data_IF_467484633602
#
_entry.id   IF_467484633602
#
_cell.length_a   1.000
_cell.length_b   1.000
_cell.length_c   1.000
_cell.angle_alpha   90.00
_cell.angle_beta   90.00
_cell.angle_gamma   90.00
#
_symmetry.space_group_name_H-M   'P 1'
#
loop_
_entity.id
_entity.type
_entity.pdbx_description
1 polymer ?
#
# COMPACT_ATOMS: atom_id res chain seq x y z
N UNK A 1 3.73 -7.87 -6.60
CA UNK A 1 5.31 -7.27 -6.06
C UNK A 1 6.33 -7.99 -6.55
N UNK A 2 7.21 -8.07 -6.67
CA UNK A 2 8.13 -9.17 -6.59
C UNK A 2 9.55 -8.04 -5.97
N UNK A 3 10.57 -8.84 -5.07
CA UNK A 3 11.25 -8.69 -4.15
C UNK A 3 12.83 -8.99 -4.50
N UNK A 4 13.35 -8.23 -5.53
CA UNK A 4 14.91 -8.25 -5.86
C UNK A 4 14.47 -9.98 -6.89
N UNK A 5 15.71 -10.48 -7.68
CA UNK A 5 15.39 -11.34 -8.58
C UNK A 5 16.67 -12.98 -8.12
N UNK A 6 16.82 -12.87 -6.60
CA UNK A 6 17.88 -13.64 -6.05
C UNK A 6 16.84 -14.53 -4.60
N UNK A 7 17.40 -15.83 -4.56
CA UNK A 7 16.66 -16.56 -3.92
C UNK A 7 17.56 -16.06 -2.34
N UNK A 8 16.63 -15.38 -1.42
CA UNK A 8 16.97 -15.31 0.18
C UNK A 8 18.00 -16.64 0.86
N UNK A 9 18.79 -16.34 1.54
CA UNK A 9 19.50 -17.15 2.36
C UNK A 9 18.45 -17.31 3.96
N UNK A 10 17.87 -16.50 4.55
CA UNK A 10 16.77 -16.70 5.10
C UNK A 10 15.81 -15.87 4.81
N UNK A 11 14.40 -15.87 5.78
CA UNK A 11 12.85 -15.19 5.74
C UNK A 11 13.99 -13.99 5.49
N UNK A 12 14.01 -13.03 6.48
CA UNK A 12 14.23 -11.83 6.10
C UNK A 12 15.51 -11.10 5.06
N UNK A 13 15.94 -12.16 3.78
CA UNK A 13 16.91 -12.09 3.28
C UNK A 13 16.29 -11.93 1.76
N UNK A 14 16.75 -10.86 1.31
CA UNK A 14 15.93 -10.67 -0.19
C UNK A 14 14.85 -10.23 -0.68
N UNK A 15 13.71 -10.02 0.60
CA UNK A 15 12.24 -9.55 0.91
C UNK A 15 12.47 -7.63 0.27
N UNK A 16 11.94 -6.94 0.43
CA UNK A 16 11.92 -5.90 0.28
C UNK A 16 12.96 -4.59 1.33
N UNK A 17 13.80 -5.53 1.91
CA UNK A 17 15.28 -4.93 2.07
C UNK A 17 16.02 -4.06 2.35
N UNK A 18 15.40 -3.39 2.89
CA UNK A 18 15.93 -1.86 3.05
C UNK A 18 14.71 -0.56 1.58
N UNK A 19 14.43 -0.99 1.34
CA UNK A 19 13.69 -0.44 0.24
C UNK A 19 12.16 -0.07 0.20
N UNK A 20 11.51 0.40 -0.84
CA UNK A 20 10.19 0.31 -1.28
C UNK A 20 9.74 -0.23 -2.52
N UNK A 21 9.18 -0.90 -2.86
CA UNK A 21 8.36 -1.29 -3.57
C UNK A 21 7.00 -0.99 -4.18
N UNK A 22 6.40 -0.80 -4.92
CA UNK A 22 5.03 -0.39 -5.40
C UNK A 22 4.57 -0.25 -6.89
N UNK A 23 3.20 -0.50 -6.77
CA UNK A 23 2.49 -0.16 -8.01
C UNK A 23 1.58 0.78 -8.04
N UNK A 24 1.67 0.95 -9.26
CA UNK A 24 0.67 2.40 -9.84
C UNK A 24 -0.30 2.32 -10.66
N UNK A 25 -1.39 2.76 -10.46
CA UNK A 25 -2.33 2.62 -11.59
C UNK A 25 -2.30 3.08 -12.57
N UNK A 26 -2.82 3.40 -13.75
CA UNK A 26 -2.97 4.50 -14.53
C UNK A 26 -3.57 5.32 -14.61
N UNK A 27 -4.40 6.74 -14.69
CA UNK A 27 -4.80 7.53 -14.62
C UNK A 27 -6.02 7.39 -14.59
N UNK A 28 -6.94 7.97 -13.43
CA UNK A 28 -8.09 7.33 -13.22
C UNK A 28 -8.92 8.51 -13.16
N UNK A 29 -10.41 9.03 -13.89
CA UNK A 29 -10.96 10.39 -13.89
C UNK A 29 -12.03 10.33 -13.07
N UNK A 30 -11.63 10.93 -12.07
CA UNK A 30 -13.13 10.64 -10.91
C UNK A 30 -14.10 12.04 -11.20
N UNK A 31 -15.05 11.20 -10.66
CA UNK A 31 -16.82 12.18 -11.29
C UNK A 31 -16.16 13.49 -10.52
N UNK A 32 -17.07 14.87 -11.10
CA UNK A 32 -16.99 15.86 -10.04
C UNK A 32 -17.69 16.32 -9.26
N UNK A 33 -18.46 15.28 -8.90
CA UNK A 33 -19.60 15.32 -7.68
C UNK A 33 -20.34 14.12 -6.80
N UNK A 34 -20.47 13.78 -6.12
CA UNK A 34 -21.27 12.38 -5.28
C UNK A 34 -19.77 11.50 -4.49
N UNK A 35 -20.30 11.33 -3.42
CA UNK A 35 -19.89 10.22 -2.70
C UNK A 35 -18.69 9.33 -3.22
N UNK A 36 -17.50 9.43 -3.46
CA UNK A 36 -16.74 8.41 -4.15
C UNK A 36 -15.85 8.39 -3.72
N UNK A 37 -15.85 6.72 -3.34
CA UNK A 37 -15.09 5.74 -2.11
C UNK A 37 -14.11 4.80 -2.65
N UNK A 38 -13.28 4.49 -2.28
CA UNK A 38 -12.10 3.38 -3.11
C UNK A 38 -12.35 2.35 -1.90
N UNK A 39 -12.40 1.29 -2.46
CA UNK A 39 -12.43 0.22 -1.64
C UNK A 39 -11.71 -1.39 -2.33
N UNK A 40 -11.09 -1.89 -1.19
CA UNK A 40 -9.77 -2.97 -1.66
C UNK A 40 -9.65 -3.82 -0.38
N UNK A 41 -9.29 -4.55 -0.38
CA UNK A 41 -8.68 -6.41 0.48
C UNK A 41 -7.40 -6.07 -0.10
N UNK A 42 -6.62 -6.37 1.48
CA UNK A 42 -5.12 -6.10 1.68
C UNK A 42 -4.52 -6.83 2.92
N UNK A 43 -3.48 -6.84 2.95
CA UNK A 43 -2.68 -8.42 3.83
C UNK A 43 -1.12 -6.71 4.34
N UNK A 44 -0.85 -7.09 5.09
CA UNK A 44 0.48 -6.64 5.61
C UNK A 44 0.86 -7.31 6.99
N UNK A 45 1.47 -8.26 6.51
CA UNK A 45 2.32 -9.46 7.16
C UNK A 45 3.61 -9.26 7.60
N UNK A 46 4.41 -9.39 9.02
CA UNK A 46 5.42 -9.06 9.31
C UNK A 46 5.89 -9.94 10.41
N UNK A 47 7.13 -9.87 10.84
CA UNK A 47 7.42 -10.64 11.85
C UNK A 47 8.05 -9.85 13.19
N UNK A 48 8.21 -10.23 14.50
CA UNK A 48 8.72 -9.42 15.77
C UNK A 48 9.65 -8.20 15.76
N UNK A 49 10.57 -8.08 14.73
CA UNK A 49 11.62 -7.46 14.48
C UNK A 49 11.22 -6.29 13.66
N UNK A 50 10.13 -5.87 13.36
CA UNK A 50 9.43 -4.82 12.27
C UNK A 50 9.32 -3.92 13.37
N UNK A 51 9.28 -2.83 12.64
CA UNK A 51 8.78 -1.49 13.47
C UNK A 51 7.96 -0.63 12.33
N UNK A 52 7.71 0.51 13.23
CA UNK A 52 6.55 1.65 12.47
C UNK A 52 6.96 2.10 11.14
N UNK A 53 8.78 2.15 10.79
CA UNK A 53 9.10 2.06 9.82
C UNK A 53 8.94 1.10 8.38
N UNK A 54 8.41 -0.18 8.76
CA UNK A 54 7.70 -0.79 7.74
C UNK A 54 6.08 -0.61 7.50
N UNK A 55 5.93 -0.75 6.28
CA UNK A 55 4.76 -0.41 6.42
C UNK A 55 3.62 -0.94 4.61
N UNK A 56 2.65 -1.17 4.09
CA UNK A 56 1.75 -0.83 3.82
C UNK A 56 1.10 0.73 3.56
N UNK A 57 1.06 1.46 2.29
CA UNK A 57 0.94 2.97 2.62
C UNK A 57 0.06 2.34 1.23
N UNK A 58 -1.47 3.56 0.81
CA UNK A 58 -2.08 3.93 0.01
C UNK A 58 -1.70 5.47 -0.31
N UNK A 59 -1.29 5.95 -1.37
CA UNK A 59 -1.30 6.98 -2.04
C UNK A 59 -1.94 7.34 -3.21
N UNK A 60 -2.72 8.37 -2.74
CA UNK A 60 -3.46 9.53 -4.19
C UNK A 60 -2.39 10.06 -5.27
N UNK A 61 -1.71 10.35 -6.17
CA UNK A 61 -1.25 10.77 -7.25
C UNK A 61 -1.94 11.91 -7.77
N UNK A 62 -1.64 13.14 -7.35
CA UNK A 62 -2.45 13.96 -8.25
C UNK A 62 -1.71 14.31 -9.41
N UNK A 63 -2.07 15.04 -11.04
CA UNK A 63 -1.91 15.31 -11.38
C UNK A 63 -0.75 16.48 -11.89
N UNK A 64 -0.13 17.22 -10.67
CA UNK A 64 0.59 17.51 -10.24
C UNK A 64 1.75 17.00 -9.99
N UNK A 65 1.75 15.49 -9.65
CA UNK A 65 2.76 14.19 -9.01
C UNK A 65 2.51 14.60 -7.82
N UNK A 66 2.13 15.54 -7.25
CA UNK A 66 1.95 15.13 -5.53
C UNK A 66 1.18 13.99 -4.93
N UNK A 67 1.91 13.80 -3.97
CA UNK A 67 1.47 12.42 -3.12
C UNK A 67 1.11 12.51 -1.90
N UNK A 68 -0.60 11.48 -2.02
CA UNK A 68 -1.37 12.36 -0.66
C UNK A 68 -0.95 10.94 0.25
N UNK A 69 -0.98 10.43 1.08
CA UNK A 69 -1.72 9.18 1.89
C UNK A 69 -2.98 9.40 2.02
N UNK A 70 -3.57 8.58 1.56
CA UNK A 70 -4.79 8.01 2.56
C UNK A 70 -5.37 7.15 3.17
N UNK A 71 -4.23 6.39 2.87
CA UNK A 71 -4.58 4.93 3.71
C UNK A 71 -2.66 4.44 4.36
N UNK A 72 -2.84 3.84 5.32
CA UNK A 72 -1.64 3.31 6.12
C UNK A 72 -1.92 2.14 7.54
N UNK A 73 -0.83 1.43 6.98
CA UNK A 73 -0.96 0.35 8.30
C UNK A 73 0.70 0.01 8.43
N UNK A 74 0.75 0.24 9.27
CA UNK A 74 2.35 0.19 10.21
C UNK A 74 2.87 -1.04 10.58
N UNK A 75 3.99 -1.57 10.40
CA UNK A 75 4.45 -2.59 11.34
C UNK A 75 4.30 -2.31 12.63
N UNK A 76 4.90 -3.39 13.25
CA UNK A 76 5.07 -3.68 14.96
C UNK A 76 6.20 -4.72 15.53
N UNK A 77 6.33 -4.44 16.24
CA UNK A 77 7.30 -5.53 17.14
C UNK A 77 6.48 -6.73 17.59
N UNK A 78 5.97 -7.32 16.77
CA UNK A 78 5.14 -8.52 17.10
C UNK A 78 5.21 -9.19 15.95
N UNK A 79 4.43 -10.11 15.90
CA UNK A 79 4.43 -11.26 14.77
C UNK A 79 3.03 -11.38 14.71
N UNK A 80 2.90 -10.76 13.27
CA UNK A 80 0.78 -10.36 12.25
C UNK A 80 1.35 -11.61 11.24
N UNK A 81 0.53 -12.18 10.88
CA UNK A 81 0.58 -13.39 9.83
C UNK A 81 -0.55 -12.59 9.10
N UNK A 82 -0.66 -12.94 7.53
CA UNK A 82 -1.04 -12.59 6.01
C UNK A 82 -2.41 -12.98 6.79
N UNK A 83 -3.68 -12.20 6.93
CA UNK A 83 -5.06 -12.21 6.93
C UNK A 83 -5.47 -10.86 6.08
N UNK A 84 -6.61 -11.01 4.75
CA UNK A 84 -7.26 -10.14 4.04
C UNK A 84 -8.25 -9.55 5.30
N UNK A 85 -7.70 -8.40 4.99
CA UNK A 85 -8.64 -7.52 5.44
C UNK A 85 -9.19 -6.85 4.40
N UNK A 86 -10.38 -5.97 4.45
CA UNK A 86 -11.47 -5.30 3.56
C UNK A 86 -11.29 -3.48 4.46
N UNK A 87 -10.21 -3.04 3.10
CA UNK A 87 -10.26 -1.17 3.57
C UNK A 87 -11.51 -0.75 2.70
N UNK A 88 -12.28 0.80 3.46
CA UNK A 88 -12.46 1.94 2.50
C UNK A 88 -11.82 3.19 2.85
N UNK A 89 -12.03 4.01 2.18
CA UNK A 89 -11.39 5.37 2.12
C UNK A 89 -12.06 6.30 1.41
N UNK A 90 -12.51 7.56 1.70
CA UNK A 90 -13.23 8.52 0.65
C UNK A 90 -12.33 9.38 0.41
N UNK A 91 -12.65 9.44 -1.56
CA UNK A 91 -11.67 10.13 -2.25
C UNK A 91 -12.67 11.16 -2.35
N UNK A 92 -13.57 11.60 -1.73
CA UNK A 92 -14.70 12.67 -2.29
C UNK A 92 -13.92 14.00 -2.35
N UNK A 93 -12.47 14.19 -1.76
CA UNK A 93 -11.79 15.58 -1.61
C UNK A 93 -10.98 16.03 -3.10
N UNK A 94 -10.93 14.57 -3.90
CA UNK A 94 -10.27 14.10 -5.06
C UNK A 94 -11.75 14.72 -6.53
N UNK A 95 -12.50 14.91 -5.72
CA UNK A 95 -13.34 14.73 -7.15
C UNK A 95 -13.62 15.79 -8.52
N UNK A 96 -13.73 15.28 -9.28
CA UNK A 96 -13.31 16.36 -11.14
C UNK A 96 -11.85 16.29 -11.17
N UNK A 97 -10.96 15.63 -10.55
CA UNK A 97 -9.50 15.40 -10.43
C UNK A 97 -8.92 14.15 -11.38
N UNK A 98 -8.21 14.08 -12.19
CA UNK A 98 -7.21 12.60 -12.34
C UNK A 98 -6.36 12.51 -11.66
N UNK A 99 -6.67 10.89 -11.36
CA UNK A 99 -5.45 10.86 -10.06
C UNK A 99 -5.09 9.52 -10.84
N UNK A 100 -3.59 9.01 -9.68
CA UNK A 100 -3.24 7.38 -9.70
C UNK A 100 -3.66 7.58 -8.35
N UNK A 101 -3.29 5.64 -8.17
CA UNK A 101 -3.49 4.89 -7.12
C UNK A 101 -1.83 4.30 -6.45
N UNK A 102 -1.35 4.68 -5.80
CA UNK A 102 -0.30 3.84 -5.88
C UNK A 102 -0.37 2.80 -4.32
N UNK A 103 -0.07 1.86 -4.35
CA UNK A 103 0.08 1.33 -3.67
C UNK A 103 1.61 1.01 -3.05
N UNK A 104 2.07 0.69 -2.03
CA UNK A 104 3.28 0.87 -1.30
C UNK A 104 3.69 0.30 -0.33
N UNK A 105 4.68 -0.53 -0.77
CA UNK A 105 4.84 -1.81 0.49
C UNK A 105 6.64 -1.46 0.74
N UNK A 106 6.86 -0.99 2.44
CA UNK A 106 8.26 -0.77 2.78
C UNK A 106 9.23 -2.17 3.38
N UNK A 107 10.13 -2.23 3.75
CA UNK A 107 11.07 -2.65 4.57
C UNK A 107 12.16 -1.87 5.50
N UNK A 108 12.20 -0.83 6.16
CA UNK A 108 12.82 0.08 6.27
C UNK A 108 13.67 -0.40 7.46
N UNK A 109 13.15 -1.26 8.25
CA UNK A 109 13.79 -2.06 9.48
C UNK A 109 14.29 -2.94 8.96
N UNK A 110 15.88 -2.97 10.00
CA UNK A 110 17.19 -3.69 9.59
C UNK A 110 16.78 -5.13 9.96
N UNK A 111 16.86 -5.77 8.45
CA UNK A 111 16.79 -7.26 9.02
C UNK A 111 15.01 -7.72 9.27
N UNK A 112 14.51 -7.09 9.25
CA UNK A 112 12.96 -7.03 9.16
C UNK A 112 12.46 -8.48 8.00
N UNK A 113 10.96 -8.83 8.19
CA UNK A 113 10.50 -8.83 7.04
C UNK A 113 8.98 -8.24 6.94
N UNK A 114 8.97 -8.37 5.44
CA UNK A 114 7.62 -7.46 5.45
C UNK A 114 7.00 -8.29 3.98
N UNK A 115 5.69 -8.34 4.36
CA UNK A 115 4.63 -9.15 2.95
C UNK A 115 3.73 -8.26 3.11
N UNK A 116 3.08 -7.87 1.57
CA UNK A 116 1.73 -7.46 1.61
C UNK A 116 1.57 -7.45 0.16
N UNK A 117 0.21 -7.69 0.26
CA UNK A 117 -0.79 -7.96 -1.08
C UNK A 117 -2.08 -7.05 -0.83
N UNK A 118 -2.11 -6.65 -2.13
CA UNK A 118 -3.89 -5.90 -2.27
C UNK A 118 -4.49 -6.34 -3.77
N UNK A 119 -5.60 -6.60 -3.70
CA UNK A 119 -6.45 -7.07 -4.32
C UNK A 119 -7.74 -6.48 -4.30
N UNK A 120 -8.87 -6.83 -5.36
CA UNK A 120 -10.44 -6.45 -5.16
C UNK A 120 -10.70 -4.76 -4.82
N UNK A 121 -9.21 -3.80 -5.98
CA UNK A 121 -9.52 -2.48 -5.70
C UNK A 121 -10.68 -2.40 -6.54
N UNK A 122 -11.64 -0.99 -6.16
CA UNK A 122 -12.71 -0.54 -6.88
C UNK A 122 -12.95 0.82 -6.40
N UNK A 123 -13.49 1.63 -7.44
CA UNK A 123 -13.38 3.03 -7.01
C UNK A 123 -15.35 2.95 -7.43
N UNK A 124 -16.04 2.99 -6.40
CA UNK A 124 -17.52 3.34 -6.60
C UNK A 124 -17.43 5.13 -6.55
N UNK A 125 -18.55 5.52 -6.77
CA UNK A 125 -19.36 6.74 -6.88
C UNK A 125 -21.11 6.38 -6.59
N UNK A 126 -21.41 7.19 -5.29
CA UNK A 126 -22.52 7.07 -4.58
C UNK A 126 -23.41 8.16 -4.72
#
# INVERSE_FOLDING_TARGET
LITALTAGSSAGTNDVDGGLTSIQSPPIALPASGLITLSFRFYSAHLSNSSSSDYFRVRVVRGDGTLQTVFQETGAADNDAAAWAGQTVDLSTYAGQSIRLRFEAADRSSGSLIEAGVDNVVITRQ
#
